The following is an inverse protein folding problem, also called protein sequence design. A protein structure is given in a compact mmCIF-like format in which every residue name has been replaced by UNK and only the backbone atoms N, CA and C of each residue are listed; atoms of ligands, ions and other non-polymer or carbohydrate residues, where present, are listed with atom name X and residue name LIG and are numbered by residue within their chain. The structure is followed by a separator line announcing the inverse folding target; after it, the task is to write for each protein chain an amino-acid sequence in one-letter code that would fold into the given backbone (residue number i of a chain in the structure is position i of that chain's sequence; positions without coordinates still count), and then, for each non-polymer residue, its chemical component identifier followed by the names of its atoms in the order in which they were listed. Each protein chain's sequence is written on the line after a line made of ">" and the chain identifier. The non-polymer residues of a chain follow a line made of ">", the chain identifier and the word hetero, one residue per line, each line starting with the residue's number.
data_IF_901173958563
#
_entry.id   IF_901173958563
#
_cell.length_a   1.000
_cell.length_b   1.000
_cell.length_c   1.000
_cell.angle_alpha   90.00
_cell.angle_beta   90.00
_cell.angle_gamma   90.00
#
_symmetry.space_group_name_H-M   'P 1'
#
loop_
_entity.id
_entity.type
_entity.pdbx_description
1 polymer ?
#
# COMPACT_ATOMS: atom_id res chain seq x y z
N UNK A 1 43.73 8.40 29.63
CA UNK A 1 44.53 9.47 29.32
C UNK A 1 46.14 9.11 28.90
N UNK A 2 46.24 9.86 28.24
CA UNK A 2 46.88 9.38 26.42
C UNK A 2 48.25 8.78 25.82
N UNK A 3 48.66 8.64 25.17
CA UNK A 3 48.30 10.20 23.97
C UNK A 3 47.93 9.80 22.59
N UNK A 4 46.90 10.02 21.65
CA UNK A 4 47.01 11.40 20.97
C UNK A 4 48.17 11.92 20.46
N UNK A 5 48.05 11.11 18.71
CA UNK A 5 48.94 12.14 18.08
C UNK A 5 48.56 12.45 17.37
N UNK A 6 47.76 13.99 16.44
CA UNK A 6 47.06 14.65 15.66
C UNK A 6 48.47 14.57 14.12
N UNK A 7 47.85 13.93 13.64
CA UNK A 7 48.53 14.77 12.08
C UNK A 7 47.26 15.28 11.00
N UNK A 8 48.07 16.70 11.40
CA UNK A 8 47.56 17.36 10.20
C UNK A 8 48.06 17.32 9.40
N UNK A 9 47.52 16.75 7.82
CA UNK A 9 48.05 17.53 6.50
C UNK A 9 47.00 18.44 5.78
N UNK A 10 46.68 19.52 5.98
CA UNK A 10 46.37 20.27 4.68
C UNK A 10 46.46 20.03 3.54
N UNK A 11 45.92 18.99 2.90
CA UNK A 11 46.07 19.91 1.30
C UNK A 11 44.91 20.00 0.78
N UNK A 12 44.94 21.56 1.03
CA UNK A 12 43.96 22.19 -0.33
C UNK A 12 43.81 21.88 -2.16
N UNK A 13 43.17 21.16 -2.32
CA UNK A 13 43.14 21.05 -3.72
C UNK A 13 41.96 21.85 -4.25
N UNK A 14 41.12 23.30 -4.82
CA UNK A 14 40.25 23.60 -5.13
C UNK A 14 40.38 22.98 -6.52
N UNK A 15 38.75 21.62 -6.61
CA UNK A 15 38.43 21.57 -8.37
C UNK A 15 37.04 22.17 -7.89
N UNK A 16 37.09 23.31 -8.74
CA UNK A 16 35.82 24.35 -8.95
C UNK A 16 35.11 23.18 -10.42
N UNK A 17 34.72 22.03 -9.95
CA UNK A 17 33.97 21.15 -11.29
C UNK A 17 32.42 22.14 -10.87
N UNK A 18 32.46 22.73 -12.11
CA UNK A 18 30.54 23.49 -12.43
C UNK A 18 30.10 22.30 -13.13
N UNK A 19 29.84 21.41 -11.83
CA UNK A 19 28.54 20.71 -13.21
C UNK A 19 26.96 21.17 -13.10
N UNK A 20 26.91 21.79 -14.13
CA UNK A 20 25.86 22.15 -14.53
C UNK A 20 25.70 21.18 -15.08
N UNK A 21 24.94 20.00 -14.64
CA UNK A 21 23.78 19.41 -15.00
C UNK A 21 22.39 19.49 -14.75
N UNK A 22 21.98 20.82 -15.45
CA UNK A 22 20.26 20.87 -15.62
C UNK A 22 19.93 19.05 -15.58
N UNK A 23 19.57 18.77 -14.56
CA UNK A 23 18.79 17.72 -13.95
C UNK A 23 17.45 18.48 -14.30
N UNK A 24 16.57 17.88 -15.28
CA UNK A 24 14.97 17.90 -15.21
C UNK A 24 14.53 17.96 -13.99
N UNK A 25 14.02 19.05 -13.63
CA UNK A 25 12.93 18.98 -12.51
C UNK A 25 11.77 18.02 -12.68
N UNK A 26 12.02 17.02 -13.40
CA UNK A 26 10.71 16.60 -13.09
C UNK A 26 9.52 16.37 -11.85
N UNK A 27 8.92 17.24 -11.96
CA UNK A 27 8.01 17.22 -10.97
C UNK A 27 7.28 15.54 -10.96
N UNK A 28 7.07 15.30 -9.39
CA UNK A 28 6.75 13.78 -9.02
C UNK A 28 5.77 13.96 -9.92
N UNK A 29 6.00 12.88 -10.90
CA UNK A 29 4.44 12.67 -11.60
C UNK A 29 3.29 12.60 -10.44
N UNK A 30 2.41 13.81 -10.38
CA UNK A 30 1.34 13.44 -9.98
C UNK A 30 0.63 11.82 -10.54
N UNK A 31 0.95 10.81 -9.17
CA UNK A 31 0.11 9.84 -9.46
C UNK A 31 -1.30 9.82 -9.53
N UNK A 32 -2.02 9.75 -11.28
CA UNK A 32 -2.96 10.82 -11.19
C UNK A 32 -4.02 9.40 -10.46
N UNK A 33 -5.30 10.46 -9.55
CA UNK A 33 -6.04 9.69 -8.56
C UNK A 33 -7.02 8.57 -9.76
N UNK A 34 -7.39 7.40 -9.06
CA UNK A 34 -8.37 6.53 -10.03
C UNK A 34 -9.42 7.10 -10.21
N UNK A 35 -10.59 7.34 -11.48
CA UNK A 35 -11.00 7.53 -11.63
C UNK A 35 -12.33 6.81 -11.41
N UNK A 36 -12.08 5.24 -11.28
CA UNK A 36 -13.55 4.67 -11.11
C UNK A 36 -13.41 4.03 -9.58
N UNK A 37 -14.60 3.21 -9.35
CA UNK A 37 -14.21 2.51 -7.70
C UNK A 37 -13.35 1.41 -7.90
N UNK A 38 -13.51 0.89 -9.25
CA UNK A 38 -12.57 -1.28 -9.56
C UNK A 38 -10.93 0.25 -9.74
N UNK A 39 -11.01 1.10 -10.73
CA UNK A 39 -9.50 1.86 -10.34
C UNK A 39 -8.88 1.63 -8.95
N UNK A 40 -9.94 2.13 -8.01
CA UNK A 40 -9.75 2.99 -6.33
C UNK A 40 -9.20 1.02 -5.72
N UNK A 41 -10.41 0.02 -5.68
CA UNK A 41 -9.78 -1.18 -5.11
C UNK A 41 -8.64 -1.23 -5.94
N UNK A 42 -8.58 -1.36 -7.13
CA UNK A 42 -6.99 -2.03 -7.43
C UNK A 42 -6.29 -1.35 -6.81
N UNK A 43 -6.06 -0.02 -7.04
CA UNK A 43 -5.17 0.56 -6.60
C UNK A 43 -4.59 0.31 -5.18
N UNK A 44 -5.76 0.28 -4.19
CA UNK A 44 -5.53 0.10 -2.43
C UNK A 44 -5.02 -0.95 -2.45
N UNK A 45 -5.43 -2.21 -2.97
CA UNK A 45 -4.52 -3.70 -3.46
C UNK A 45 -3.45 -3.76 -3.25
N UNK A 46 -2.89 -2.97 -4.75
CA UNK A 46 -1.66 -2.83 -4.69
C UNK A 46 -0.85 -2.47 -4.00
N UNK A 47 -1.35 -1.22 -2.94
CA UNK A 47 -0.51 -0.51 -2.57
C UNK A 47 -0.33 -1.49 -1.19
N UNK A 48 -1.48 -2.03 -0.57
CA UNK A 48 -1.37 -3.30 0.38
C UNK A 48 0.05 -4.33 -0.35
N UNK A 49 -0.12 -4.79 -1.17
CA UNK A 49 1.14 -5.90 -1.46
C UNK A 49 2.29 -5.19 -1.38
N UNK A 50 2.45 -4.26 -1.60
CA UNK A 50 3.95 -3.24 -1.46
C UNK A 50 4.01 -2.70 -0.58
N UNK A 51 3.73 -2.90 0.57
CA UNK A 51 3.38 -2.31 2.15
C UNK A 51 3.57 -0.86 1.97
N UNK A 52 2.81 -0.04 1.65
CA UNK A 52 3.11 1.09 1.07
C UNK A 52 1.32 1.60 1.93
N UNK A 53 1.77 1.62 3.08
CA UNK A 53 0.59 1.77 4.25
C UNK A 53 0.59 3.44 4.30
N UNK A 54 1.71 4.32 4.20
CA UNK A 54 1.35 5.69 4.32
C UNK A 54 0.74 6.56 2.88
N UNK A 55 0.44 5.28 1.70
CA UNK A 55 -0.34 5.85 0.51
C UNK A 55 -1.36 5.64 0.54
N UNK A 56 -2.04 4.38 1.06
CA UNK A 56 -2.97 3.76 1.18
C UNK A 56 -4.10 4.71 1.95
N UNK A 57 -3.29 5.07 2.86
CA UNK A 57 -4.18 6.39 3.75
C UNK A 57 -4.76 7.36 2.98
N UNK A 58 -4.05 7.92 1.87
CA UNK A 58 -4.13 9.03 0.74
C UNK A 58 -5.46 8.50 -0.01
N UNK A 59 -6.17 6.95 -0.09
CA UNK A 59 -7.40 6.66 -0.69
C UNK A 59 -7.90 6.43 0.15
N UNK A 60 -8.46 6.95 2.00
CA UNK A 60 -9.16 6.53 2.70
C UNK A 60 -9.77 7.72 2.50
N UNK A 61 -11.13 7.44 2.74
CA UNK A 61 -12.45 8.45 2.43
C UNK A 61 -12.40 9.54 3.59
N UNK A 62 -12.72 10.79 3.43
CA UNK A 62 -12.41 12.21 4.30
C UNK A 62 -13.26 11.82 5.23
N UNK A 63 -14.68 11.31 6.08
CA UNK A 63 -15.58 11.06 6.89
C UNK A 63 -14.86 10.11 7.51
N UNK A 64 -13.90 8.79 6.88
CA UNK A 64 -13.40 7.89 7.39
C UNK A 64 -12.04 8.66 8.61
N UNK A 65 -11.53 9.45 7.69
CA UNK A 65 -10.34 10.27 8.35
C UNK A 65 -10.41 11.26 9.64
N UNK A 66 -11.52 11.13 9.68
CA UNK A 66 -12.41 11.86 10.95
C UNK A 66 -12.22 11.14 12.34
N UNK A 67 -12.69 10.10 12.21
CA UNK A 67 -12.36 9.19 13.20
C UNK A 67 -11.13 8.35 13.73
N UNK A 68 -10.31 8.14 12.79
CA UNK A 68 -9.36 7.77 12.76
C UNK A 68 -8.23 8.22 12.48
N UNK A 69 -6.84 8.68 13.19
CA UNK A 69 -5.74 9.40 12.56
C UNK A 69 -5.07 8.45 11.49
N UNK A 70 -4.38 9.23 11.05
CA UNK A 70 -3.11 8.68 9.92
C UNK A 70 -2.00 7.74 10.73
N UNK A 71 -1.68 7.99 11.76
CA UNK A 71 -0.46 7.07 12.22
C UNK A 71 -1.39 5.89 12.97
N UNK A 72 -2.48 6.07 13.49
CA UNK A 72 -2.99 4.79 14.05
C UNK A 72 -3.58 3.57 12.95
N UNK A 73 -3.79 4.54 11.94
CA UNK A 73 -4.18 3.20 10.48
C UNK A 73 -2.93 2.45 10.39
N UNK A 74 -1.31 3.67 10.01
CA UNK A 74 -0.09 3.15 9.02
C UNK A 74 0.11 1.96 11.08
N UNK A 75 0.38 2.30 12.10
CA UNK A 75 0.41 1.25 12.92
C UNK A 75 -0.70 -0.52 12.88
N UNK A 76 -1.47 -0.04 12.63
CA UNK A 76 -2.55 -1.08 12.70
C UNK A 76 -2.47 -2.06 11.31
N UNK A 77 -1.55 -1.37 10.19
CA UNK A 77 -1.13 -2.57 9.21
C UNK A 77 0.03 -2.73 9.08
N UNK A 78 0.88 -2.23 10.24
CA UNK A 78 2.29 -2.91 10.25
C UNK A 78 2.38 -3.92 11.50
N UNK A 79 1.74 -3.37 12.18
CA UNK A 79 1.59 -4.59 14.15
C UNK A 79 0.44 -5.80 12.87
N UNK A 80 -0.02 -5.60 12.33
CA UNK A 80 -0.81 -6.90 11.55
C UNK A 80 0.26 -8.07 10.71
N UNK A 81 0.90 -7.08 9.85
CA UNK A 81 2.20 -7.90 9.58
C UNK A 81 3.29 -8.68 10.31
N UNK A 82 3.46 -8.02 11.11
CA UNK A 82 4.62 -7.82 11.83
C UNK A 82 4.35 -9.16 12.84
N UNK A 83 3.30 -9.49 13.24
CA UNK A 83 2.64 -10.22 14.49
C UNK A 83 2.22 -11.39 14.30
N UNK A 84 1.26 -10.99 12.80
CA UNK A 84 1.10 -12.41 12.22
C UNK A 84 2.16 -12.83 10.89
N UNK A 85 3.39 -12.64 11.22
CA UNK A 85 4.49 -12.54 10.53
C UNK A 85 4.28 -12.60 8.47
N UNK A 86 3.17 -11.79 8.55
CA UNK A 86 3.00 -11.46 6.65
C UNK A 86 3.94 -11.29 6.00
N UNK A 87 4.56 -11.89 4.78
CA UNK A 87 5.99 -11.42 4.22
C UNK A 87 5.22 -10.97 2.71
N UNK A 88 4.13 -11.21 2.30
CA UNK A 88 3.54 -10.71 0.91
C UNK A 88 2.06 -11.07 1.34
N UNK A 89 1.24 -10.40 0.21
CA UNK A 89 0.25 -10.62 -0.14
C UNK A 89 -0.26 -10.77 -1.52
N UNK A 90 -0.89 -12.08 -1.91
CA UNK A 90 -1.80 -11.80 -3.61
C UNK A 90 -2.64 -11.36 -3.64
N UNK A 91 -3.24 -10.81 -4.78
CA UNK A 91 -4.88 -9.87 -4.25
C UNK A 91 -5.35 -10.43 -6.33
N UNK A 92 -6.78 -10.12 -6.16
CA UNK A 92 -7.71 -10.47 -6.60
C UNK A 92 -8.76 -9.55 -6.61
N UNK A 93 -9.75 -8.68 -7.38
CA UNK A 93 -10.61 -8.05 -7.63
C UNK A 93 -11.71 -9.22 -7.99
N UNK A 94 -12.79 -9.38 -7.54
CA UNK A 94 -13.70 -10.63 -7.84
C UNK A 94 -15.16 -10.00 -8.68
N UNK A 95 -15.41 -10.42 -9.85
CA UNK A 95 -16.57 -9.99 -10.16
C UNK A 95 -18.08 -9.27 -9.90
N UNK A 96 -18.73 -8.81 -9.59
CA UNK A 96 -19.67 -8.39 -8.88
C UNK A 96 -21.44 -9.39 -9.97
N UNK A 97 -21.18 -9.54 -11.10
CA UNK A 97 -21.95 -9.87 -11.74
C UNK A 97 -21.80 -11.56 -10.98
N UNK A 98 -23.32 -11.78 -10.97
CA UNK A 98 -23.70 -13.22 -10.65
C UNK A 98 -23.54 -13.87 -11.77
N UNK A 99 -22.31 -15.18 -11.22
CA UNK A 99 -21.52 -16.43 -11.91
C UNK A 99 -23.26 -17.03 -12.34
N UNK A 100 -23.33 -16.75 -14.43
CA UNK A 100 -24.44 -17.42 -14.92
C UNK A 100 -24.01 -19.40 -14.93
N UNK A 101 -23.05 -19.70 -14.52
CA UNK A 101 -22.80 -21.03 -14.26
C UNK A 101 -23.00 -21.54 -13.16
N UNK A 102 -24.44 -22.95 -13.17
CA UNK A 102 -24.82 -23.48 -12.21
C UNK A 102 -24.23 -24.17 -11.34
N UNK A 103 -22.82 -23.99 -11.52
CA UNK A 103 -21.97 -24.61 -10.16
C UNK A 103 -21.84 -24.10 -8.43
N UNK A 104 -21.99 -25.14 -7.56
CA UNK A 104 -22.06 -25.00 -6.16
C UNK A 104 -21.96 -23.71 -5.95
N UNK A 105 -22.86 -22.62 -5.07
CA UNK A 105 -22.33 -21.53 -4.65
C UNK A 105 -21.59 -21.75 -3.68
N UNK A 106 -20.80 -20.29 -3.80
CA UNK A 106 -18.91 -20.72 -3.47
C UNK A 106 -19.65 -20.27 -1.79
N UNK A 107 -19.33 -21.32 -0.49
CA UNK A 107 -19.70 -21.35 0.71
C UNK A 107 -19.10 -19.94 1.17
N UNK A 108 -18.46 -19.01 0.88
CA UNK A 108 -18.25 -18.34 1.21
C UNK A 108 -18.56 -16.52 0.27
N UNK A 109 -19.52 -16.79 -0.66
CA UNK A 109 -20.51 -15.83 -1.10
C UNK A 109 -21.42 -15.42 -0.16
N UNK A 110 -20.69 -14.39 0.79
CA UNK A 110 -21.39 -13.74 1.65
C UNK A 110 -22.03 -12.42 0.45
N UNK A 111 -23.89 -11.78 1.28
CA UNK A 111 -23.79 -10.91 0.32
C UNK A 111 -23.39 -9.65 0.12
N UNK A 112 -22.83 -9.80 -0.74
CA UNK A 112 -21.90 -8.54 -1.00
C UNK A 112 -23.00 -7.25 -1.05
N UNK A 113 -22.96 -5.98 0.10
CA UNK A 113 -23.73 -4.94 -0.01
C UNK A 113 -23.40 -4.58 -1.56
N UNK A 114 -24.58 -3.00 -1.99
CA UNK A 114 -24.30 -2.70 -3.14
C UNK A 114 -23.46 -1.13 -2.65
N UNK A 115 -22.20 -1.15 -3.38
CA UNK A 115 -21.32 0.00 -3.64
C UNK A 115 -19.63 -0.88 -2.72
N UNK A 116 -20.37 -2.59 -2.82
CA UNK A 116 -18.77 -2.81 -2.25
C UNK A 116 -18.16 -3.66 -3.60
N UNK A 117 -17.11 -3.75 -3.72
CA UNK A 117 -15.71 -4.37 -4.71
C UNK A 117 -15.55 -5.89 -3.79
N UNK A 118 -15.96 -6.87 -4.35
CA UNK A 118 -15.45 -7.72 -3.55
C UNK A 118 -14.41 -8.31 -4.16
N UNK A 119 -13.38 -8.66 -3.50
CA UNK A 119 -11.91 -9.09 -3.38
C UNK A 119 -11.05 -10.42 -2.87
N UNK A 120 -10.95 -11.35 -3.14
CA UNK A 120 -9.72 -11.81 -2.47
C UNK A 120 -8.60 -12.07 -1.99
N UNK A 121 -7.76 -12.69 -1.16
CA UNK A 121 -6.46 -12.40 -1.00
C UNK A 121 -5.45 -13.28 -0.53
N UNK A 122 -4.62 -14.01 -0.65
CA UNK A 122 -3.80 -14.86 -0.28
C UNK A 122 -2.52 -14.01 0.52
N UNK A 123 -2.92 -14.65 1.80
CA UNK A 123 -1.45 -14.04 3.16
C UNK A 123 -0.55 -15.16 2.87
N UNK A 124 0.61 -14.46 2.24
CA UNK A 124 2.45 -15.32 2.56
C UNK A 124 2.13 -15.04 4.22
N UNK A 125 2.59 -16.38 4.70
CA UNK A 125 3.09 -15.70 6.35
C UNK A 125 4.63 -16.69 6.69
N UNK A 126 5.65 -16.65 6.79
CA UNK A 126 6.33 -17.53 7.85
C UNK A 126 6.67 -18.36 8.60
N UNK A 127 5.42 -17.90 9.21
CA UNK A 127 5.04 -19.01 10.21
C UNK A 127 3.78 -20.14 10.00
N UNK A 128 2.98 -19.78 9.63
CA UNK A 128 1.92 -20.58 9.53
C UNK A 128 1.57 -21.00 7.84
N UNK A 129 2.12 -20.81 6.82
CA UNK A 129 2.05 -20.80 5.57
C UNK A 129 1.46 -19.84 4.95
N UNK A 130 0.83 -20.17 3.71
CA UNK A 130 -0.10 -19.25 2.87
C UNK A 130 -1.79 -19.77 3.20
N UNK A 131 -2.29 -19.03 3.33
CA UNK A 131 -3.67 -18.76 3.92
C UNK A 131 -4.43 -17.99 2.63
N UNK A 132 -5.91 -18.72 1.96
CA UNK A 132 -6.87 -17.38 1.31
C UNK A 132 -7.74 -16.80 2.12
N UNK A 133 -7.85 -15.49 1.97
CA UNK A 133 -9.52 -14.93 2.67
C UNK A 133 -10.54 -14.21 1.49
N UNK A 134 -11.53 -14.23 1.66
CA UNK A 134 -12.70 -13.23 0.53
C UNK A 134 -12.83 -11.83 1.60
N UNK A 135 -13.26 -11.00 0.58
CA UNK A 135 -13.67 -9.84 1.26
C UNK A 135 -14.58 -8.41 0.39
N UNK A 136 -15.03 -8.07 0.59
CA UNK A 136 -15.42 -6.67 0.17
C UNK A 136 -14.79 -5.11 0.83
N UNK A 137 -15.01 -4.66 -0.36
CA UNK A 137 -14.53 -3.21 0.09
C UNK A 137 -15.52 -1.91 0.07
N UNK A 138 -16.13 -1.69 0.64
CA UNK A 138 -16.53 0.05 0.46
C UNK A 138 -16.17 1.05 0.03
N UNK A 139 -16.84 1.65 -1.41
CA UNK A 139 -16.12 2.66 -2.18
C UNK A 139 -17.32 3.59 -1.95
N UNK A 140 -16.65 5.23 -1.79
CA UNK A 140 -17.38 6.42 -1.45
C UNK A 140 -17.18 6.98 -2.67
N UNK A 141 -17.73 7.96 -3.38
CA UNK A 141 -17.43 9.21 -3.89
C UNK A 141 -17.04 10.37 -3.07
N UNK A 142 -16.12 10.61 -3.56
CA UNK A 142 -15.78 12.28 -3.05
C UNK A 142 -15.96 13.14 -4.20
N UNK A 143 -16.40 14.71 -3.30
CA UNK A 143 -16.52 15.94 -3.91
C UNK A 143 -15.25 16.67 -4.33
#
# INVERSE_FOLDING_TARGET
>A
MPPRVPILIAAALLSAFVIACTGDNESPAETERPTTPEETAERWLQLWSEDRFEDMWDLVATESRQTIDKQTFIDRYTLIKEESTITGIDYKLLSTEPSATGTAADPFAEEIAEGEIPFSVTFHTSFFGDFPDSNSMPLVQEE
#
